data_IF_640523979874
#
_entry.id   IF_640523979874
#
_cell.length_a   1.000
_cell.length_b   1.000
_cell.length_c   1.000
_cell.angle_alpha   90.00
_cell.angle_beta   90.00
_cell.angle_gamma   90.00
#
_symmetry.space_group_name_H-M   'P 1'
#
loop_
_entity.id
_entity.type
_entity.pdbx_description
1 polymer ?
#
# COMPACT_ATOMS: atom_id res chain seq x y z
N UNK A 1 14.31 0.31 -12.77
CA UNK A 1 15.78 -0.10 -12.94
C UNK A 1 15.94 -1.68 -11.68
N UNK A 2 16.47 -2.38 -12.12
CA UNK A 2 17.01 -3.86 -11.65
C UNK A 2 18.62 -3.50 -11.17
N UNK A 3 19.52 -4.04 -10.41
CA UNK A 3 20.90 -4.11 -10.35
C UNK A 3 21.20 -4.79 -8.85
N UNK A 4 22.35 -5.09 -8.76
CA UNK A 4 22.72 -5.74 -7.74
C UNK A 4 24.51 -5.24 -7.05
N UNK A 5 24.59 -4.76 -7.83
CA UNK A 5 26.44 -4.17 -8.08
C UNK A 5 26.35 -2.53 -7.96
N UNK A 6 27.75 -2.19 -7.28
CA UNK A 6 27.79 -1.15 -6.96
C UNK A 6 28.18 0.37 -8.53
N UNK A 7 28.42 -0.36 -9.44
CA UNK A 7 28.43 -0.20 -10.58
C UNK A 7 26.83 0.65 -11.27
N UNK A 8 26.05 0.18 -10.94
CA UNK A 8 24.48 0.00 -11.20
C UNK A 8 23.92 1.35 -10.61
N UNK A 9 24.54 1.91 -9.26
CA UNK A 9 24.21 2.26 -8.28
C UNK A 9 23.89 3.86 -9.07
N UNK A 10 24.83 4.63 -9.85
CA UNK A 10 23.93 5.73 -10.39
C UNK A 10 22.66 5.53 -11.07
N UNK A 11 22.83 4.43 -11.75
CA UNK A 11 21.01 4.23 -12.69
C UNK A 11 20.13 3.65 -11.98
N UNK A 12 20.83 3.15 -10.48
CA UNK A 12 19.60 3.18 -9.47
C UNK A 12 19.08 4.36 -8.82
N UNK A 13 19.94 5.21 -8.87
CA UNK A 13 19.34 6.75 -8.56
C UNK A 13 18.51 7.45 -8.77
N UNK A 14 18.94 7.46 -10.00
CA UNK A 14 18.80 7.72 -11.21
C UNK A 14 17.35 7.50 -11.92
N UNK A 15 16.68 6.03 -11.50
CA UNK A 15 15.30 5.54 -12.19
C UNK A 15 14.30 6.07 -11.01
N UNK A 16 13.00 6.23 -11.56
CA UNK A 16 11.89 6.24 -10.85
C UNK A 16 11.54 5.31 -9.76
N UNK A 17 11.86 4.12 -9.92
CA UNK A 17 12.26 3.38 -9.21
C UNK A 17 13.25 2.69 -9.22
N UNK A 18 13.95 2.27 -8.26
CA UNK A 18 15.32 1.45 -8.52
C UNK A 18 15.17 0.50 -7.60
N UNK A 19 15.67 -0.94 -8.15
CA UNK A 19 15.32 -2.13 -6.81
C UNK A 19 16.74 -2.97 -6.87
N UNK A 20 17.24 -2.78 -5.57
CA UNK A 20 18.75 -3.21 -5.47
C UNK A 20 18.20 -4.93 -5.17
N UNK A 21 18.72 -5.86 -5.80
CA UNK A 21 18.93 -7.00 -5.38
C UNK A 21 20.64 -7.65 -4.35
N UNK A 22 19.96 -8.14 -3.08
CA UNK A 22 20.79 -8.55 -2.25
C UNK A 22 20.81 -9.68 -2.31
N UNK A 23 22.40 -9.63 -3.11
CA UNK A 23 22.93 -11.18 -3.39
C UNK A 23 24.08 -11.48 -2.09
N UNK A 24 24.84 -10.36 -1.21
CA UNK A 24 25.28 -10.52 -0.24
C UNK A 24 24.99 -10.46 0.95
N UNK A 25 25.70 -11.15 2.22
CA UNK A 25 25.07 -10.68 3.16
C UNK A 25 25.87 -8.78 3.71
N UNK A 26 26.54 -8.13 2.98
CA UNK A 26 26.96 -7.51 3.36
C UNK A 26 26.43 -6.16 2.80
N UNK A 27 26.32 -4.55 2.86
CA UNK A 27 25.41 -3.73 2.44
C UNK A 27 26.33 -3.24 1.38
N UNK A 28 26.10 -2.91 0.38
CA UNK A 28 26.60 -2.98 -0.93
C UNK A 28 26.33 -0.80 -1.23
N UNK A 29 26.82 -0.51 -2.47
CA UNK A 29 26.60 1.01 -3.27
C UNK A 29 24.98 0.40 -3.68
N UNK A 30 24.42 -0.29 -3.78
CA UNK A 30 23.40 -0.67 -5.19
C UNK A 30 21.98 -0.31 -4.14
N UNK A 31 22.26 -1.02 -2.80
CA UNK A 31 21.52 -1.02 -1.84
C UNK A 31 21.14 0.13 -1.25
N UNK A 32 21.94 1.25 -1.14
CA UNK A 32 21.58 2.69 -0.27
C UNK A 32 21.72 3.45 -1.64
N UNK A 33 21.70 3.17 -2.78
CA UNK A 33 21.35 4.05 -3.69
C UNK A 33 19.55 3.61 -3.91
N UNK A 34 19.34 2.67 -3.73
CA UNK A 34 18.10 1.90 -4.45
C UNK A 34 16.58 2.12 -3.67
N UNK A 35 15.39 2.88 -4.25
CA UNK A 35 14.64 2.64 -3.31
C UNK A 35 13.43 2.13 -2.87
N UNK A 36 14.07 0.71 -3.37
CA UNK A 36 13.43 -0.89 -2.93
C UNK A 36 14.46 -1.70 -2.62
N UNK A 37 15.04 -2.78 -1.53
CA UNK A 37 15.24 -3.65 -1.60
C UNK A 37 15.06 -4.68 -0.91
N UNK A 38 15.34 -5.84 -2.34
CA UNK A 38 15.20 -7.50 -2.50
C UNK A 38 15.93 -8.10 -1.26
N UNK A 39 15.67 -8.75 -0.16
CA UNK A 39 16.34 -9.42 0.99
C UNK A 39 17.34 -10.93 0.33
N UNK A 40 15.95 -11.52 -0.52
CA UNK A 40 15.76 -12.50 -1.21
C UNK A 40 17.11 -12.82 -2.74
N UNK A 41 17.47 -14.18 -2.99
CA UNK A 41 18.29 -14.16 -4.01
C UNK A 41 17.45 -14.57 -4.97
N UNK A 42 16.17 -14.09 -5.31
CA UNK A 42 15.40 -14.23 -6.43
C UNK A 42 14.79 -13.36 -7.05
N UNK A 43 15.18 -13.28 -8.40
CA UNK A 43 14.41 -12.44 -8.86
C UNK A 43 13.19 -12.49 -9.34
N UNK A 44 11.92 -13.28 -9.08
CA UNK A 44 10.72 -13.79 -8.44
C UNK A 44 10.22 -12.53 -7.50
N UNK A 45 10.93 -11.87 -6.57
CA UNK A 45 10.75 -11.04 -5.61
C UNK A 45 9.87 -10.01 -6.30
N UNK A 46 11.14 -9.44 -7.38
CA UNK A 46 10.56 -8.48 -8.21
C UNK A 46 8.80 -8.15 -8.69
N UNK A 47 8.20 -9.17 -9.19
CA UNK A 47 7.57 -9.44 -9.91
C UNK A 47 6.55 -9.72 -8.63
N UNK A 48 6.65 -10.09 -7.27
CA UNK A 48 5.91 -10.56 -6.18
C UNK A 48 5.22 -8.87 -5.98
N UNK A 49 7.00 -7.34 -5.40
CA UNK A 49 6.84 -6.51 -5.06
C UNK A 49 6.00 -5.58 -6.22
N UNK A 50 5.79 -5.85 -7.20
CA UNK A 50 5.03 -5.12 -8.51
C UNK A 50 3.67 -5.52 -8.23
N UNK A 51 2.80 -6.87 -8.24
CA UNK A 51 2.14 -7.10 -7.81
C UNK A 51 1.41 -6.36 -6.49
N UNK A 52 2.51 -7.01 -5.31
CA UNK A 52 1.64 -6.13 -4.32
C UNK A 52 1.74 -4.52 -4.15
N UNK A 53 2.58 -3.98 -4.98
CA UNK A 53 2.28 -2.48 -5.79
C UNK A 53 0.76 -2.02 -6.32
N UNK A 54 0.50 -2.68 -6.89
CA UNK A 54 -0.32 -3.00 -7.65
C UNK A 54 -1.90 -2.82 -7.13
N UNK A 55 -1.82 -4.08 -6.23
CA UNK A 55 -3.28 -3.98 -4.92
C UNK A 55 -3.33 -3.07 -4.36
N UNK A 56 -2.03 -2.71 -3.36
CA UNK A 56 -2.27 -1.71 -2.82
C UNK A 56 -2.36 -0.15 -3.22
N UNK A 57 -2.41 0.41 -4.18
CA UNK A 57 -3.02 1.35 -5.14
C UNK A 57 -4.15 1.13 -5.42
N UNK A 58 -4.61 -0.17 -5.86
CA UNK A 58 -5.94 -0.48 -5.98
C UNK A 58 -7.09 -0.02 -4.81
N UNK A 59 -6.48 0.17 -3.71
CA UNK A 59 -6.61 -0.29 -2.40
C UNK A 59 -7.03 1.75 -2.01
N UNK A 60 -5.76 1.92 -2.30
CA UNK A 60 -5.85 3.68 -2.16
C UNK A 60 -6.97 4.93 -2.80
N UNK A 61 -6.93 3.64 -4.32
CA UNK A 61 -7.63 4.52 -4.89
C UNK A 61 -9.16 4.38 -4.83
N UNK A 62 -9.40 3.12 -4.13
CA UNK A 62 -10.80 2.83 -3.82
C UNK A 62 -11.30 4.02 -2.45
N UNK A 63 -10.27 4.31 -1.25
CA UNK A 63 -10.21 4.56 -0.17
C UNK A 63 -10.34 6.19 -0.49
N UNK A 64 -9.72 6.85 -1.60
CA UNK A 64 -9.95 8.41 -2.45
C UNK A 64 -11.37 8.18 -2.36
N UNK A 65 -11.89 7.08 -3.46
CA UNK A 65 -12.82 7.54 -4.36
C UNK A 65 -14.16 7.38 -3.09
N UNK A 66 -14.16 7.22 -1.90
CA UNK A 66 -14.98 6.90 -0.61
C UNK A 66 -14.81 7.88 -0.04
N UNK A 67 -13.78 8.45 0.20
CA UNK A 67 -13.09 9.98 0.97
C UNK A 67 -14.05 11.39 -0.31
N UNK A 68 -13.50 11.22 -2.09
CA UNK A 68 -14.27 12.67 -2.51
C UNK A 68 -15.68 12.23 -2.48
N UNK A 69 -16.32 10.90 -2.53
CA UNK A 69 -17.47 10.79 -2.17
C UNK A 69 -18.37 11.53 -1.48
N UNK A 70 -17.82 10.81 -0.17
CA UNK A 70 -18.25 11.77 1.61
C UNK A 70 -18.35 13.51 1.17
N UNK A 71 -16.86 13.82 0.75
CA UNK A 71 -16.85 15.14 0.37
C UNK A 71 -18.27 16.02 -0.58
N UNK A 72 -18.07 15.17 -1.60
CA UNK A 72 -19.12 15.41 -2.80
C UNK A 72 -20.59 15.69 -1.97
N UNK A 73 -21.32 14.89 -1.32
CA UNK A 73 -22.19 14.62 -0.32
C UNK A 73 -22.26 15.65 0.82
N UNK A 74 -21.53 15.44 1.43
CA UNK A 74 -21.40 16.14 3.03
C UNK A 74 -21.43 18.30 2.57
N UNK A 75 -20.51 18.26 0.85
CA UNK A 75 -20.62 19.96 0.92
C UNK A 75 -21.92 20.45 0.46
N UNK A 76 -22.64 19.57 -0.28
CA UNK A 76 -23.67 20.10 -0.76
C UNK A 76 -24.88 20.40 0.93
N UNK A 77 -24.54 19.29 1.40
CA UNK A 77 -25.70 19.60 2.38
C UNK A 77 -25.25 20.74 3.55
N UNK A 78 -23.70 20.68 3.66
CA UNK A 78 -23.54 21.86 4.63
C UNK A 78 -23.77 23.46 3.79
N UNK A 79 -23.65 23.39 2.51
CA UNK A 79 -23.50 24.54 1.87
C UNK A 79 -25.45 24.71 1.66
N UNK A 80 -26.34 23.99 2.78
CA UNK A 80 -28.20 24.42 2.77
C UNK A 80 -28.05 23.73 1.61
N UNK A 81 -28.16 22.70 0.73
CA UNK A 81 -29.13 22.28 -0.21
C UNK A 81 -30.14 21.53 0.60
N UNK A 82 -30.25 21.00 1.99
CA UNK A 82 -31.51 20.41 2.86
C UNK A 82 -31.96 21.83 3.87
N UNK A 83 -31.95 23.06 3.24
CA UNK A 83 -32.21 24.39 4.10
C UNK A 83 -33.82 24.30 3.51
N UNK A 84 -34.06 23.88 2.27
CA UNK A 84 -35.89 23.95 2.11
C UNK A 84 -36.77 22.97 2.84
N UNK A 85 -36.16 22.23 3.24
CA UNK A 85 -36.72 20.71 3.69
C UNK A 85 -36.61 20.01 4.81
N UNK A 86 -35.95 20.07 5.63
CA UNK A 86 -35.23 19.36 6.88
C UNK A 86 -35.48 20.33 7.87
N UNK A 87 -34.50 21.86 8.01
CA UNK A 87 -34.32 22.35 9.36
C UNK A 87 -33.40 21.99 9.87
N UNK A 88 -32.30 20.80 9.31
CA UNK A 88 -30.99 19.76 9.45
C UNK A 88 -30.03 20.18 9.60
N UNK A 89 -29.75 21.32 10.43
CA UNK A 89 -28.19 21.73 10.48
C UNK A 89 -27.32 20.07 11.21
N UNK A 90 -26.83 19.81 10.14
CA UNK A 90 -25.44 19.07 10.51
C UNK A 90 -24.87 19.66 11.50
N UNK A 91 -25.40 18.84 12.69
CA UNK A 91 -24.50 19.61 14.01
C UNK A 91 -22.58 19.02 14.19
N UNK A 92 -22.14 19.72 14.34
CA UNK A 92 -20.24 19.32 14.48
C UNK A 92 -19.99 17.69 14.55
N UNK A 93 -20.51 17.20 15.82
CA UNK A 93 -20.78 16.51 16.47
C UNK A 93 -20.95 15.29 15.19
N UNK A 94 -22.18 15.16 14.84
CA UNK A 94 -22.28 13.86 13.92
C UNK A 94 -21.77 14.25 12.57
N UNK A 95 -21.56 14.91 11.89
CA UNK A 95 -20.18 15.16 10.49
C UNK A 95 -18.85 14.42 10.86
N UNK A 96 -18.55 15.16 12.50
CA UNK A 96 -17.16 14.24 13.43
C UNK A 96 -17.32 13.03 13.51
N UNK A 97 -18.37 12.59 13.85
CA UNK A 97 -18.92 11.06 13.72
C UNK A 97 -18.94 9.98 12.56
N UNK A 98 -19.74 10.73 11.29
CA UNK A 98 -18.97 9.80 10.56
C UNK A 98 -18.10 9.97 9.46
N UNK A 99 -16.99 11.20 9.97
CA UNK A 99 -15.66 11.51 9.56
C UNK A 99 -14.62 9.96 10.07
N UNK A 100 -15.29 9.73 11.65
CA UNK A 100 -14.64 8.52 12.27
C UNK A 100 -15.05 7.48 11.73
N UNK A 101 -15.86 7.24 11.71
CA UNK A 101 -16.46 5.89 10.52
C UNK A 101 -15.96 5.62 9.39
N UNK A 102 -15.97 6.66 8.35
CA UNK A 102 -15.25 6.78 7.20
C UNK A 102 -13.59 5.88 7.35
N UNK A 103 -12.83 7.06 8.48
CA UNK A 103 -11.73 6.74 8.66
C UNK A 103 -11.25 4.82 8.78
N UNK A 104 -12.13 4.48 9.52
CA UNK A 104 -12.71 3.14 10.40
C UNK A 104 -12.34 1.99 9.25
N UNK A 105 -13.65 2.82 8.46
CA UNK A 105 -13.70 2.09 7.31
C UNK A 105 -12.78 1.75 5.91
N UNK A 106 -11.79 2.59 5.68
CA UNK A 106 -10.81 2.40 5.26
C UNK A 106 -9.86 2.16 5.49
N UNK A 107 -9.10 2.07 6.69
CA UNK A 107 -7.96 1.82 7.74
C UNK A 107 -8.79 -0.07 7.65
N UNK A 108 -9.82 -0.10 7.84
CA UNK A 108 -10.21 -2.03 7.86
C UNK A 108 -9.87 -2.35 6.86
N UNK A 109 -10.36 -1.63 5.60
CA UNK A 109 -10.31 -1.89 3.98
C UNK A 109 -9.14 -2.30 3.83
N UNK A 110 -7.94 -1.68 3.81
CA UNK A 110 -6.63 -1.77 3.87
C UNK A 110 -5.87 -2.61 4.62
N UNK A 111 -6.17 -3.00 5.93
CA UNK A 111 -5.58 -4.12 6.82
C UNK A 111 -5.95 -5.24 5.91
N UNK A 112 -7.07 -5.45 5.12
CA UNK A 112 -7.87 -7.08 4.58
C UNK A 112 -6.83 -7.01 3.61
N UNK A 113 -6.37 -6.12 3.18
CA UNK A 113 -4.85 -6.57 2.02
C UNK A 113 -3.72 -6.87 2.92
N UNK A 114 -3.36 -6.11 3.94
CA UNK A 114 -1.82 -7.10 4.71
C UNK A 114 -2.08 -8.59 4.66
N UNK A 115 -3.58 -8.71 5.61
CA UNK A 115 -4.25 -10.05 5.21
C UNK A 115 -4.29 -11.31 4.57
N UNK A 116 -4.47 -10.45 3.83
CA UNK A 116 -4.10 -11.55 2.38
C UNK A 116 -2.18 -11.69 1.64
N UNK A 117 -1.26 -10.50 2.15
CA UNK A 117 -0.47 -11.12 2.07
C UNK A 117 0.47 -11.77 3.09
N UNK A 118 -0.11 -11.70 4.65
CA UNK A 118 -0.02 -12.60 5.24
C UNK A 118 0.14 -13.95 5.19
N UNK A 119 -1.30 -14.34 4.41
CA UNK A 119 -1.62 -15.99 4.16
C UNK A 119 -0.51 -16.83 3.32
N UNK A 120 -0.05 -15.91 2.40
CA UNK A 120 0.93 -16.55 0.95
C UNK A 120 1.90 -16.73 1.65
N UNK A 121 2.69 -16.18 2.47
CA UNK A 121 3.97 -15.80 3.35
C UNK A 121 3.78 -16.91 4.11
N UNK A 122 2.47 -17.75 4.91
CA UNK A 122 2.64 -18.44 5.95
C UNK A 122 2.90 -19.87 5.35
N UNK A 123 2.23 -19.63 3.85
CA UNK A 123 2.13 -21.27 3.04
C UNK A 123 3.71 -21.77 2.26
N UNK A 124 4.28 -20.91 1.87
CA UNK A 124 5.63 -20.59 1.26
C UNK A 124 6.53 -21.22 2.52
N UNK A 125 6.39 -20.83 3.63
CA UNK A 125 7.46 -21.59 4.57
C UNK A 125 7.01 -22.46 5.13
N UNK A 126 6.26 -23.14 5.01
CA UNK A 126 5.64 -24.50 5.41
C UNK A 126 5.93 -25.31 4.51
N UNK A 127 5.78 -25.35 3.14
CA UNK A 127 6.63 -25.92 1.83
C UNK A 127 7.97 -26.36 1.84
N UNK A 128 8.42 -24.85 2.26
CA UNK A 128 10.27 -25.28 2.26
C UNK A 128 10.99 -25.96 3.47
N UNK A 129 10.36 -25.60 4.61
CA UNK A 129 10.45 -26.69 6.03
C UNK A 129 9.81 -28.35 5.39
N UNK A 130 8.89 -28.52 4.42
CA UNK A 130 8.47 -29.99 4.37
C UNK A 130 9.71 -30.66 3.42
N UNK A 131 10.07 -30.19 2.63
CA UNK A 131 11.43 -30.29 1.51
C UNK A 131 12.40 -30.62 2.30
N UNK A 132 12.87 -29.55 3.43
CA UNK A 132 13.98 -30.16 4.04
C UNK A 132 14.33 -31.05 5.31
N UNK A 133 12.75 -31.67 5.55
CA UNK A 133 12.92 -33.09 6.21
C UNK A 133 12.47 -34.66 5.61
N UNK A 134 12.55 -34.39 3.99
CA UNK A 134 12.57 -35.45 3.11
C UNK A 134 14.09 -35.21 2.68
#
# INVERSE_FOLDING_TARGET
MVGDGINDAPSLAAADVGIAMRTHSKENAASDAASVVLLGNRLSQVVDALSLSKATMAKVHQNLAWAVAYNVVAIPIAAGALLPQFDFAMTPSLSGGLMALSSIFVVSNSLLLQLHGSFQNTEKTQGDLSSKLN
#
